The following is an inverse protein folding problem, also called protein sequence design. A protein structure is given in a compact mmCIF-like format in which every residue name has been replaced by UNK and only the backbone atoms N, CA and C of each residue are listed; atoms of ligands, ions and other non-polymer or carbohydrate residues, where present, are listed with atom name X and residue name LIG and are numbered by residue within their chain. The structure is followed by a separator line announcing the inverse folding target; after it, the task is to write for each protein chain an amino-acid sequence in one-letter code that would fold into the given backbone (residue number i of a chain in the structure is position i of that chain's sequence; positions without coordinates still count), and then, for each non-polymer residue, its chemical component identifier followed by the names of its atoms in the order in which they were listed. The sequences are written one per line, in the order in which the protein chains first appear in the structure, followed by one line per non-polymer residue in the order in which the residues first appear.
data_IF_788557593979
#
_entry.id   IF_788557593979
#
_cell.length_a   1.000
_cell.length_b   1.000
_cell.length_c   1.000
_cell.angle_alpha   90.00
_cell.angle_beta   90.00
_cell.angle_gamma   90.00
#
_symmetry.space_group_name_H-M   'P 1'
#
loop_
_entity.id
_entity.type
_entity.pdbx_description
1 polymer ?
#
# COMPACT_ATOMS: atom_id res chain seq x y z
N UNK A 1 12.47 -6.08 -12.67
CA UNK A 1 13.76 -6.48 -13.13
C UNK A 1 14.62 -7.38 -12.23
N UNK A 2 15.06 -8.71 -12.19
CA UNK A 2 16.06 -9.13 -11.89
C UNK A 2 17.36 -8.84 -10.97
N UNK A 3 17.66 -7.65 -12.24
CA UNK A 3 19.03 -6.92 -11.61
C UNK A 3 18.97 -5.65 -10.65
N UNK A 4 17.45 -5.30 -10.30
CA UNK A 4 17.20 -4.41 -9.48
C UNK A 4 18.29 -3.81 -8.24
N UNK A 5 18.59 -4.63 -7.64
CA UNK A 5 19.75 -4.64 -6.52
C UNK A 5 20.96 -4.31 -6.92
N UNK A 6 21.58 -5.06 -7.97
CA UNK A 6 22.34 -4.36 -8.70
C UNK A 6 23.03 -2.77 -9.35
N UNK A 7 21.80 -2.96 -9.55
CA UNK A 7 21.80 -1.11 -10.32
C UNK A 7 21.28 -0.72 -9.69
N UNK A 8 20.95 -0.11 -8.47
CA UNK A 8 20.57 0.06 -7.25
C UNK A 8 22.04 0.64 -6.40
N UNK A 9 22.75 -0.76 -6.14
CA UNK A 9 23.68 -0.35 -5.48
C UNK A 9 25.13 0.35 -6.24
N UNK A 10 24.66 0.14 -7.57
CA UNK A 10 25.78 1.20 -8.90
C UNK A 10 25.54 2.87 -8.46
N UNK A 11 24.01 2.73 -8.57
CA UNK A 11 23.35 4.42 -8.78
C UNK A 11 23.44 5.23 -7.16
N UNK A 12 23.11 4.60 -6.03
CA UNK A 12 23.40 5.30 -5.23
C UNK A 12 24.34 5.65 -4.67
N UNK A 13 25.52 5.65 -4.66
CA UNK A 13 26.47 6.59 -4.94
C UNK A 13 27.31 7.74 -5.57
N UNK A 14 26.08 7.74 -6.53
CA UNK A 14 26.44 8.66 -7.77
C UNK A 14 25.56 9.67 -7.34
N UNK A 15 24.02 9.77 -6.41
CA UNK A 15 23.59 10.69 -6.31
C UNK A 15 23.88 11.66 -5.17
N UNK A 16 23.69 12.93 -5.59
CA UNK A 16 24.66 14.15 -4.42
C UNK A 16 23.22 14.49 -3.54
N UNK A 17 21.92 14.20 -3.50
CA UNK A 17 20.93 14.18 -2.71
C UNK A 17 20.33 13.12 -2.69
N UNK A 18 19.97 12.95 -1.56
CA UNK A 18 19.24 11.82 -0.55
C UNK A 18 17.71 12.13 -0.99
N UNK A 19 17.07 11.55 -1.44
CA UNK A 19 15.58 12.10 -1.52
C UNK A 19 14.44 10.40 -1.07
N UNK A 20 13.14 10.65 -0.61
CA UNK A 20 12.70 8.86 -0.66
C UNK A 20 11.91 8.27 -1.35
N UNK A 21 12.58 6.99 -1.58
CA UNK A 21 12.83 5.93 -2.51
C UNK A 21 10.88 5.16 -2.54
N UNK A 22 10.16 5.86 -3.56
CA UNK A 22 9.08 5.06 -3.59
C UNK A 22 9.28 3.88 -4.13
N UNK A 23 8.82 2.24 -3.11
CA UNK A 23 9.24 1.18 -3.53
C UNK A 23 7.49 0.99 -3.66
N UNK A 24 7.26 0.47 -5.27
CA UNK A 24 5.95 0.35 -5.83
C UNK A 24 5.35 1.48 -6.77
N UNK A 25 6.18 2.31 -7.54
CA UNK A 25 5.96 3.54 -8.19
C UNK A 25 4.97 2.56 -9.67
N UNK A 26 5.09 1.47 -10.09
CA UNK A 26 4.38 0.85 -11.21
C UNK A 26 3.61 -0.70 -10.87
N UNK A 27 4.41 -1.21 -10.07
CA UNK A 27 3.91 -2.57 -10.04
C UNK A 27 4.34 -3.19 -8.69
N UNK A 28 3.33 -3.74 -8.16
CA UNK A 28 3.29 -4.57 -6.49
C UNK A 28 5.02 -4.93 -6.23
N UNK A 29 5.62 -4.42 -5.33
CA UNK A 29 7.31 -5.00 -4.83
C UNK A 29 7.02 -6.38 -4.06
N UNK A 30 5.81 -6.81 -3.75
CA UNK A 30 5.84 -8.20 -3.01
C UNK A 30 4.78 -8.96 -3.77
N UNK A 31 4.74 -9.12 -5.23
CA UNK A 31 4.35 -10.23 -5.78
C UNK A 31 4.52 -11.52 -5.33
N UNK A 32 3.37 -12.28 -5.42
CA UNK A 32 4.12 -14.08 -5.56
C UNK A 32 5.35 -14.18 -5.74
N UNK A 33 6.47 -13.99 -6.74
CA UNK A 33 7.78 -14.55 -7.23
C UNK A 33 8.59 -13.62 -5.94
N UNK A 34 7.89 -12.78 -5.68
CA UNK A 34 9.07 -12.31 -4.34
C UNK A 34 9.28 -12.94 -3.14
N UNK A 35 8.33 -13.84 -2.92
CA UNK A 35 8.65 -14.87 -2.18
C UNK A 35 9.85 -15.77 -2.26
N UNK A 36 10.37 -16.39 -3.64
CA UNK A 36 11.43 -16.78 -4.05
C UNK A 36 12.52 -15.79 -4.60
N UNK A 37 12.41 -14.88 -4.95
CA UNK A 37 13.74 -14.05 -5.41
C UNK A 37 13.80 -12.83 -4.65
N UNK A 38 13.32 -12.72 -3.54
CA UNK A 38 13.53 -11.62 -2.71
C UNK A 38 14.17 -10.52 -3.52
N UNK A 39 13.70 -10.03 -4.51
CA UNK A 39 14.23 -8.71 -5.12
C UNK A 39 14.42 -7.36 -4.21
N UNK A 40 12.69 -7.34 -3.47
CA UNK A 40 12.41 -6.02 -3.02
C UNK A 40 13.34 -6.28 -2.02
N UNK A 41 13.23 -7.42 -1.04
CA UNK A 41 14.37 -7.28 0.32
C UNK A 41 15.46 -7.09 0.20
N UNK A 42 16.13 -7.31 -0.88
CA UNK A 42 17.66 -7.03 -1.60
C UNK A 42 17.93 -5.48 -1.92
N UNK A 43 16.63 -5.22 -2.25
CA UNK A 43 16.90 -3.55 -2.44
C UNK A 43 16.69 -2.98 -1.27
N UNK A 44 15.79 -3.16 -0.40
CA UNK A 44 15.64 -2.57 1.00
C UNK A 44 16.52 -2.87 1.81
N UNK A 45 17.27 -3.89 1.59
CA UNK A 45 18.90 -3.93 2.68
C UNK A 45 20.01 -2.50 2.60
N UNK A 46 19.75 -2.69 0.74
CA UNK A 46 21.09 -1.80 0.17
C UNK A 46 20.32 -0.17 0.61
N UNK A 47 19.54 0.10 0.71
CA UNK A 47 18.61 1.51 0.89
C UNK A 47 18.60 1.56 2.64
N UNK A 48 18.30 0.73 3.34
CA UNK A 48 19.10 0.64 4.90
C UNK A 48 20.34 1.07 4.87
N UNK A 49 21.11 0.21 4.26
CA UNK A 49 22.80 -0.01 4.56
C UNK A 49 23.27 1.44 4.13
N UNK A 50 22.75 2.15 3.14
CA UNK A 50 23.53 3.00 2.64
C UNK A 50 22.38 4.26 3.73
N UNK A 51 21.43 4.66 4.20
CA UNK A 51 20.65 5.39 5.13
C UNK A 51 19.84 6.30 4.04
N UNK A 52 19.33 5.75 2.74
CA UNK A 52 17.92 6.37 2.46
C UNK A 52 16.95 6.18 2.87
N UNK A 53 16.13 7.16 3.06
CA UNK A 53 14.42 7.09 3.20
C UNK A 53 13.95 6.04 2.23
N UNK A 54 12.47 4.98 2.70
CA UNK A 54 11.72 4.19 1.87
C UNK A 54 10.49 4.27 2.49
N UNK A 55 9.19 4.37 0.95
CA UNK A 55 7.84 4.59 1.46
C UNK A 55 7.77 2.75 0.74
N UNK A 56 7.67 2.36 1.05
CA UNK A 56 6.95 0.58 1.24
C UNK A 56 5.56 1.17 0.54
N UNK A 57 5.31 0.04 -0.51
CA UNK A 57 3.39 0.39 -0.65
C UNK A 57 3.47 -0.72 -0.89
N UNK A 58 2.38 -1.61 -1.27
CA UNK A 58 2.08 -3.30 -0.95
C UNK A 58 0.25 -3.31 -0.82
N UNK A 59 -0.04 -4.51 -2.04
CA UNK A 59 -1.14 -4.96 -1.40
C UNK A 59 -1.08 -6.44 -0.45
N UNK A 60 -0.09 -6.54 -0.73
CA UNK A 60 0.95 -7.98 -0.22
C UNK A 60 0.77 -8.17 1.57
N UNK A 61 0.22 -8.79 2.22
CA UNK A 61 0.69 -9.11 3.60
C UNK A 61 2.36 -10.14 3.78
N UNK A 62 2.51 -10.48 2.34
CA UNK A 62 4.03 -10.91 2.59
C UNK A 62 5.19 -9.46 2.90
N UNK A 63 5.02 -8.58 3.00
CA UNK A 63 5.92 -7.29 3.64
C UNK A 63 6.28 -7.92 4.92
N UNK A 64 5.07 -8.34 5.83
CA UNK A 64 5.59 -8.88 7.36
C UNK A 64 7.30 -9.37 6.83
N UNK A 65 7.63 -10.62 6.05
CA UNK A 65 8.69 -11.15 6.20
C UNK A 65 9.54 -9.89 6.62
N UNK A 66 9.87 -9.02 6.23
CA UNK A 66 10.85 -8.16 5.51
C UNK A 66 11.06 -6.91 6.81
N UNK A 67 10.20 -7.00 7.55
CA UNK A 67 9.71 -6.59 8.74
C UNK A 67 10.75 -5.90 9.78
N UNK A 68 11.90 -6.94 9.78
CA UNK A 68 13.07 -6.67 10.78
C UNK A 68 14.14 -5.71 9.75
N UNK A 69 14.31 -5.51 8.63
CA UNK A 69 14.76 -4.77 7.75
C UNK A 69 14.19 -3.39 7.86
N UNK A 70 12.37 -3.33 7.61
CA UNK A 70 11.82 -2.15 7.50
C UNK A 70 12.02 -1.43 9.24
N UNK A 71 11.99 -2.03 9.99
CA UNK A 71 11.87 -1.42 11.52
C UNK A 71 13.11 -0.84 11.95
N UNK A 72 14.03 -1.75 11.91
CA UNK A 72 15.63 -1.28 11.69
C UNK A 72 16.01 -0.48 11.42
N UNK A 73 15.81 0.02 9.69
CA UNK A 73 15.81 1.33 9.10
C UNK A 73 15.00 2.70 9.39
N UNK A 74 16.42 3.41 9.66
CA UNK A 74 16.11 5.24 10.15
C UNK A 74 14.58 5.76 9.79
N UNK A 75 14.74 5.64 8.51
CA UNK A 75 13.45 6.29 7.62
C UNK A 75 12.68 5.55 7.02
N UNK A 76 12.44 4.57 7.18
CA UNK A 76 11.30 3.59 6.40
C UNK A 76 9.94 3.88 6.72
N UNK A 77 9.13 3.78 6.35
CA UNK A 77 7.54 3.67 6.22
C UNK A 77 6.92 2.73 5.07
N UNK A 78 6.18 1.94 5.74
CA UNK A 78 5.16 1.13 4.89
C UNK A 78 3.91 1.17 4.94
N UNK A 79 2.93 0.95 3.76
CA UNK A 79 1.73 0.94 3.81
C UNK A 79 0.86 -0.08 2.88
N UNK A 80 -0.40 -0.75 3.26
CA UNK A 80 -1.08 -1.12 2.16
C UNK A 80 -2.03 -0.31 1.82
N UNK A 81 -2.53 -0.91 0.64
CA UNK A 81 -3.53 -0.64 -0.31
C UNK A 81 -4.45 -1.28 0.13
N UNK A 82 -5.77 -0.52 0.51
CA UNK A 82 -7.00 -0.90 1.41
C UNK A 82 -8.27 -0.34 0.90
N UNK A 83 -8.70 -0.55 -0.52
CA UNK A 83 -9.47 0.48 -1.32
C UNK A 83 -11.39 0.43 -0.98
N UNK A 84 -11.31 -0.66 0.08
CA UNK A 84 -12.71 -0.87 0.75
C UNK A 84 -12.69 -1.79 1.45
N UNK A 85 -13.52 -2.00 2.99
CA UNK A 85 -13.90 -2.80 4.05
C UNK A 85 -15.17 -3.89 3.23
N UNK A 86 -15.49 -4.05 2.42
CA UNK A 86 -16.05 -4.97 1.77
C UNK A 86 -15.13 -5.97 0.66
N UNK A 87 -15.01 -7.48 1.08
CA UNK A 87 -14.03 -8.20 0.37
C UNK A 87 -14.54 -8.87 -0.85
N UNK A 88 -16.11 -8.90 -0.88
CA UNK A 88 -17.30 -8.87 -2.09
C UNK A 88 -16.73 -7.86 -2.87
N UNK A 89 -16.87 -6.54 -2.48
CA UNK A 89 -16.60 -5.46 -3.81
C UNK A 89 -14.74 -5.49 -3.72
N UNK A 90 -13.86 -6.18 -3.57
CA UNK A 90 -12.68 -6.56 -3.42
C UNK A 90 -12.79 -7.39 -4.75
N UNK A 91 -13.36 -8.26 -4.56
CA UNK A 91 -13.21 -9.73 -5.54
C UNK A 91 -13.63 -8.81 -7.04
N UNK A 92 -14.48 -7.89 -6.76
CA UNK A 92 -14.77 -7.57 -8.13
C UNK A 92 -13.92 -6.74 -8.92
N UNK A 93 -13.70 -5.61 -8.54
CA UNK A 93 -11.91 -4.87 -8.56
C UNK A 93 -10.43 -5.19 -8.87
N UNK A 94 -10.73 -6.08 -7.42
CA UNK A 94 -8.83 -6.77 -7.55
C UNK A 94 -9.22 -8.21 -7.13
N UNK A 95 -9.74 -8.90 -8.21
CA UNK A 95 -9.96 -10.35 -7.92
C UNK A 95 -8.84 -10.96 -7.64
N UNK A 96 -7.71 -10.68 -7.79
CA UNK A 96 -6.19 -11.32 -7.66
C UNK A 96 -5.39 -10.63 -6.28
N UNK A 97 -6.21 -9.73 -5.39
CA UNK A 97 -5.62 -9.18 -4.73
C UNK A 97 -5.89 -10.58 -3.05
N UNK A 98 -5.27 -10.19 -2.29
CA UNK A 98 -5.00 -10.56 -1.20
C UNK A 98 -6.12 -9.92 -0.18
N UNK A 99 -7.11 -10.67 0.43
CA UNK A 99 -8.53 -10.64 1.42
C UNK A 99 -8.19 -8.92 2.49
N UNK A 100 -9.13 -8.06 2.11
CA UNK A 100 -8.85 -6.84 3.19
C UNK A 100 -8.44 -7.55 4.35
N UNK A 101 -8.82 -8.51 5.19
CA UNK A 101 -8.74 -8.67 6.51
C UNK A 101 -7.63 -8.92 6.63
N UNK A 102 -7.01 -9.51 5.78
CA UNK A 102 -5.22 -9.81 5.75
C UNK A 102 -4.80 -8.78 5.60
N UNK A 103 -4.93 -7.65 4.68
CA UNK A 103 -4.45 -6.59 4.59
C UNK A 103 -4.18 -5.86 5.53
N UNK A 104 -5.10 -5.71 6.47
CA UNK A 104 -5.39 -4.90 7.95
C UNK A 104 -4.50 -5.85 8.86
N UNK A 105 -4.63 -6.75 9.43
CA UNK A 105 -3.76 -7.59 9.73
C UNK A 105 -2.63 -7.05 9.45
N UNK A 106 -1.89 -7.16 8.44
CA UNK A 106 -0.53 -6.95 8.34
C UNK A 106 -0.31 -5.44 8.31
N UNK A 107 -1.27 -4.31 8.34
CA UNK A 107 -1.08 -3.05 9.30
C UNK A 107 -0.55 -2.63 10.63
N UNK A 108 -1.77 -3.48 11.16
CA UNK A 108 -1.80 -3.84 12.92
C UNK A 108 -0.12 -4.41 12.99
N UNK A 109 0.38 -5.31 12.61
CA UNK A 109 1.46 -5.89 12.94
C UNK A 109 2.56 -5.15 12.74
N UNK A 110 2.38 -4.40 11.47
CA UNK A 110 3.65 -3.33 11.19
C UNK A 110 3.39 -2.27 12.24
N UNK A 111 2.59 -1.64 12.35
CA UNK A 111 2.19 -0.52 13.31
C UNK A 111 2.83 -1.26 14.86
N UNK A 112 2.24 -2.43 15.11
CA UNK A 112 2.58 -2.59 16.88
C UNK A 112 4.16 -2.96 16.50
N UNK A 113 5.00 -2.93 15.66
CA UNK A 113 6.10 -3.45 15.62
C UNK A 113 6.99 -2.05 15.21
N UNK A 114 6.62 -0.97 15.43
CA UNK A 114 6.94 0.17 15.49
C UNK A 114 7.34 1.45 14.78
N UNK A 115 7.03 0.44 13.00
CA UNK A 115 6.85 0.99 12.09
C UNK A 115 6.18 1.90 11.81
N UNK A 116 6.25 3.24 11.23
CA UNK A 116 5.17 3.91 10.23
C UNK A 116 4.69 3.46 9.35
N UNK A 117 3.28 3.71 9.60
CA UNK A 117 2.28 3.22 8.94
C UNK A 117 1.46 4.15 8.14
N UNK A 118 1.19 3.82 6.90
CA UNK A 118 -0.32 4.59 6.66
C UNK A 118 -0.78 3.43 5.19
N UNK A 119 -2.29 3.66 5.62
CA UNK A 119 -3.13 2.85 4.33
C UNK A 119 -3.12 3.68 3.73
N UNK A 120 -3.33 3.03 2.40
CA UNK A 120 -3.93 3.86 0.80
C UNK A 120 -5.20 3.33 0.34
N UNK A 121 -6.59 4.53 0.44
CA UNK A 121 -7.47 3.72 -0.09
C UNK A 121 -7.60 4.81 -1.18
N UNK A 122 -7.13 4.36 -2.53
CA UNK A 122 -6.96 4.63 -3.55
C UNK A 122 -6.71 3.83 -5.11
N UNK A 123 -7.63 3.61 -5.53
CA UNK A 123 -8.79 3.94 -5.83
C UNK A 123 -9.79 3.75 -4.34
N UNK A 124 -10.47 4.72 -3.85
CA UNK A 124 -11.78 4.57 -2.97
C UNK A 124 -13.29 4.42 -3.90
N UNK A 125 -13.34 2.68 -3.01
CA UNK A 125 -14.25 1.24 -3.96
C UNK A 125 -15.94 1.59 -3.06
N UNK A 126 -16.36 1.24 -3.44
CA UNK A 126 -17.85 1.14 -2.57
C UNK A 126 -17.50 0.41 -1.18
N UNK A 127 -18.00 0.56 -0.08
CA UNK A 127 -17.90 0.06 0.79
C UNK A 127 -16.63 0.64 1.64
N UNK A 128 -16.31 1.84 1.28
CA UNK A 128 -14.78 2.39 2.11
C UNK A 128 -15.08 3.00 3.29
N UNK A 129 -16.12 3.62 3.59
CA UNK A 129 -16.61 4.16 4.80
C UNK A 129 -16.53 2.82 6.31
N UNK A 130 -16.43 1.91 5.77
CA UNK A 130 -16.42 0.80 6.95
C UNK A 130 -14.79 0.63 7.37
N UNK A 131 -13.57 1.21 6.60
CA UNK A 131 -12.54 1.71 6.36
C UNK A 131 -12.30 2.17 7.78
N UNK A 132 -13.17 3.10 8.46
CA UNK A 132 -12.83 4.34 9.73
C UNK A 132 -12.70 3.43 10.65
N UNK A 133 -13.50 2.22 10.91
CA UNK A 133 -13.25 1.35 12.47
C UNK A 133 -12.39 0.68 11.93
N UNK A 134 -12.03 -0.52 10.93
CA UNK A 134 -11.12 -1.15 11.06
C UNK A 134 -9.31 -0.80 10.97
N UNK A 135 -9.35 0.43 10.28
CA UNK A 135 -8.03 1.22 10.52
C UNK A 135 -7.85 1.61 11.92
N UNK A 136 -9.27 1.94 12.44
CA UNK A 136 -8.24 2.85 13.95
C UNK A 136 -7.27 2.21 14.78
N UNK A 137 -6.63 2.85 15.30
CA UNK A 137 -5.29 2.82 15.98
C UNK A 137 -4.30 1.57 15.51
N UNK A 138 -4.27 1.27 14.24
CA UNK A 138 -3.42 0.36 13.18
C UNK A 138 -2.71 1.13 12.36
N UNK A 139 -2.55 2.52 11.95
CA UNK A 139 -2.31 3.62 11.00
C UNK A 139 -1.99 5.18 11.50
N UNK A 140 -0.76 5.57 11.21
CA UNK A 140 -0.02 6.79 11.18
C UNK A 140 -0.81 7.54 10.53
N UNK A 141 -1.06 7.15 9.19
CA UNK A 141 -1.09 8.45 8.36
C UNK A 141 -2.44 7.60 7.52
N UNK A 142 -3.45 8.35 6.14
CA UNK A 142 -3.89 7.61 5.30
C UNK A 142 -4.04 8.48 3.99
N UNK A 143 -3.76 7.85 3.10
CA UNK A 143 -3.97 8.52 1.73
C UNK A 143 -5.09 8.20 0.72
N UNK A 144 -5.68 9.49 0.55
CA UNK A 144 -7.36 8.56 0.00
C UNK A 144 -6.65 9.11 -1.18
N UNK A 145 -7.78 8.49 -2.36
CA UNK A 145 -7.91 9.02 -3.89
C UNK A 145 -9.55 8.67 -4.57
N UNK A 146 -9.46 9.15 -5.32
CA UNK A 146 -10.74 8.90 -5.67
C UNK A 146 -10.09 7.66 -7.38
N UNK A 147 -11.63 7.38 -7.78
CA UNK A 147 -10.94 6.60 -9.31
C UNK A 147 -10.85 7.61 -10.39
N UNK A 148 -9.86 7.84 -10.78
CA UNK A 148 -9.97 9.02 -11.66
C UNK A 148 -9.83 8.63 -13.13
N UNK A 149 -10.06 7.34 -13.24
CA UNK A 149 -10.15 6.19 -14.55
C UNK A 149 -11.43 5.72 -15.03
N UNK A 150 -11.59 5.64 -16.09
CA UNK A 150 -12.80 5.05 -16.47
C UNK A 150 -12.43 3.61 -16.76
N UNK A 151 -11.68 2.91 -16.92
CA UNK A 151 -11.18 1.57 -16.97
C UNK A 151 -12.13 0.40 -16.10
N UNK A 152 -12.56 0.89 -14.92
CA UNK A 152 -13.87 0.45 -14.46
C UNK A 152 -15.18 0.49 -14.39
N UNK A 153 -15.43 1.58 -15.06
CA UNK A 153 -16.84 2.05 -15.21
C UNK A 153 -17.57 0.78 -15.67
N UNK A 154 -17.46 0.14 -16.44
CA UNK A 154 -17.97 -1.13 -16.85
C UNK A 154 -18.59 -2.25 -15.62
N UNK A 155 -17.61 -2.22 -14.36
CA UNK A 155 -17.71 -3.01 -12.96
C UNK A 155 -18.90 -2.17 -13.04
N UNK A 156 -19.14 -1.06 -12.07
CA UNK A 156 -19.57 0.09 -11.79
C UNK A 156 -20.82 -0.53 -12.32
N UNK A 157 -21.40 0.22 -13.65
CA UNK A 157 -22.86 -0.43 -14.44
C UNK A 157 -23.17 -1.84 -14.21
N UNK A 158 -22.42 -2.91 -14.42
CA UNK A 158 -22.31 -4.67 -14.34
C UNK A 158 -23.44 -4.74 -13.08
N UNK A 159 -22.85 -4.31 -11.80
CA UNK A 159 -23.12 -4.24 -10.39
C UNK A 159 -23.87 -3.59 -9.45
N UNK A 160 -24.34 -2.42 -10.27
CA UNK A 160 -25.44 -1.12 -9.70
C UNK A 160 -24.65 -0.41 -8.82
N UNK A 161 -23.19 -0.58 -9.24
CA UNK A 161 -22.81 0.59 -8.01
C UNK A 161 -22.37 1.79 -8.34
N UNK A 162 -22.76 2.87 -9.27
CA UNK A 162 -22.66 3.55 -10.05
C UNK A 162 -22.54 5.01 -8.89
N UNK A 163 -23.54 5.39 -8.07
CA UNK A 163 -23.85 6.10 -7.15
C UNK A 163 -22.68 6.33 -6.29
N UNK A 164 -21.38 5.29 -6.46
CA UNK A 164 -20.31 5.57 -5.24
C UNK A 164 -19.19 6.40 -6.57
N UNK A 165 -19.72 6.49 -7.64
CA UNK A 165 -18.59 7.33 -8.57
C UNK A 165 -19.01 8.82 -8.03
N UNK A 166 -19.90 8.76 -7.27
CA UNK A 166 -20.69 10.33 -7.06
C UNK A 166 -19.68 11.40 -5.90
N UNK A 167 -19.83 12.76 -6.29
CA UNK A 167 -19.04 13.04 -5.65
C UNK A 167 -19.12 13.34 -3.92
N UNK A 168 -20.34 13.13 -4.01
CA UNK A 168 -20.94 12.97 -2.35
C UNK A 168 -20.58 11.80 -1.07
N UNK A 169 -20.45 11.09 -2.37
CA UNK A 169 -19.62 9.37 -2.11
C UNK A 169 -18.04 9.50 -1.37
N UNK A 170 -17.72 10.42 -2.12
CA UNK A 170 -16.29 10.75 -1.94
C UNK A 170 -16.10 11.20 -0.74
N UNK A 171 -16.97 12.65 -0.86
CA UNK A 171 -16.40 13.73 0.35
C UNK A 171 -17.14 13.47 1.55
N UNK A 172 -18.22 12.27 1.68
CA UNK A 172 -18.49 11.75 3.06
C UNK A 172 -17.84 10.87 3.65
N UNK A 173 -17.23 9.93 2.64
CA UNK A 173 -16.15 9.03 3.18
C UNK A 173 -14.86 9.10 3.87
N UNK A 174 -14.50 10.58 2.79
CA UNK A 174 -13.19 10.95 3.16
C UNK A 174 -13.57 12.12 4.26
N UNK A 175 -14.24 12.39 4.51
CA UNK A 175 -14.61 13.14 6.24
C UNK A 175 -14.69 12.03 7.15
N UNK A 176 -15.45 10.60 6.63
CA UNK A 176 -15.69 9.62 8.41
C UNK A 176 -13.69 8.75 8.21
N UNK A 177 -12.96 8.99 7.42
CA UNK A 177 -11.74 8.63 7.52
C UNK A 177 -10.62 9.39 7.84
N UNK A 178 -11.15 10.81 7.75
CA UNK A 178 -10.15 11.87 8.22
C UNK A 178 -10.00 12.32 9.62
N UNK A 179 -11.27 11.06 10.51
CA UNK A 179 -11.26 11.49 11.90
C UNK A 179 -10.57 10.56 12.37
N UNK A 180 -9.60 9.41 11.81
CA UNK A 180 -8.60 8.00 12.35
C UNK A 180 -7.55 8.84 12.57
#
# INVERSE_FOLDING_TARGET
KVNAPELLRREIPKKKKRGAVWVSGVCDPYQPLEAKYRLTRQCLEILAQNNWPAIIQTRSPLVLRDIDIIRDARDFEAGLSVTTADDEIRKLFEPHAPPIEQRIQALDELHRAGIRTYAMVAPMLPGAEGLAELLRGKIDSIIIDRMNYHYADWVYRKYGLEDSLADDFFYRTRQALASL
#
